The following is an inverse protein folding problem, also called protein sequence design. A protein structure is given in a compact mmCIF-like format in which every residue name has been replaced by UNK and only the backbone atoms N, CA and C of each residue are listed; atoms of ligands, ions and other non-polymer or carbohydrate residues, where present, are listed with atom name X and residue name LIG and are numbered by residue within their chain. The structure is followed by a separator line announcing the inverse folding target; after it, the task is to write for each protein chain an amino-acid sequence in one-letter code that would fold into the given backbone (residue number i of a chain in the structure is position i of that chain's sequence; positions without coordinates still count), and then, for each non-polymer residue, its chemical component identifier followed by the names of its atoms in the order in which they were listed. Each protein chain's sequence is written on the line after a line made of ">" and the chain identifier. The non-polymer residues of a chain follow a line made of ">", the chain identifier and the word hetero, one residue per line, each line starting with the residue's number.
data_IF_867176763302
#
_entry.id   IF_867176763302
#
_cell.length_a   1.000
_cell.length_b   1.000
_cell.length_c   1.000
_cell.angle_alpha   90.00
_cell.angle_beta   90.00
_cell.angle_gamma   90.00
#
_symmetry.space_group_name_H-M   'P 1'
#
loop_
_entity.id
_entity.type
_entity.pdbx_description
1 polymer ?
#
# COMPACT_ATOMS: atom_id res chain seq x y z
N UNK A 1 24.24 11.21 3.24
CA UNK A 1 22.48 10.83 2.91
C UNK A 1 22.28 11.12 1.04
N UNK A 2 21.92 10.08 0.71
CA UNK A 2 21.61 10.16 -0.40
C UNK A 2 20.17 11.47 -1.48
N UNK A 3 20.21 12.41 -1.92
CA UNK A 3 19.25 13.36 -2.07
C UNK A 3 18.98 12.62 -3.27
N UNK A 4 17.54 12.28 -3.74
CA UNK A 4 16.71 11.73 -4.35
C UNK A 4 16.50 13.15 -5.46
N UNK A 5 16.46 12.84 -7.05
CA UNK A 5 16.22 13.63 -7.95
C UNK A 5 14.39 13.46 -7.92
N UNK A 6 13.80 14.94 -8.31
CA UNK A 6 12.28 14.93 -8.50
C UNK A 6 11.86 13.66 -8.91
N UNK A 7 12.18 13.60 -10.47
CA UNK A 7 12.20 12.13 -11.17
C UNK A 7 11.85 11.13 -10.14
N UNK A 8 12.93 10.54 -9.59
CA UNK A 8 12.85 9.63 -8.75
C UNK A 8 12.30 9.46 -7.32
N UNK A 9 11.75 10.42 -7.05
CA UNK A 9 10.51 10.82 -5.83
C UNK A 9 9.56 10.41 -6.45
N UNK A 10 9.45 11.05 -7.62
CA UNK A 10 8.07 10.81 -8.14
C UNK A 10 7.64 9.20 -8.61
N UNK A 11 8.80 8.79 -9.10
CA UNK A 11 8.65 7.23 -9.44
C UNK A 11 8.66 6.27 -8.53
N UNK A 12 9.19 6.91 -7.25
CA UNK A 12 9.00 6.02 -5.36
C UNK A 12 7.73 5.96 -5.21
N UNK A 13 7.06 7.32 -5.59
CA UNK A 13 5.70 7.65 -5.19
C UNK A 13 4.70 6.57 -5.60
N UNK A 14 4.87 6.16 -6.94
CA UNK A 14 4.24 5.74 -8.44
C UNK A 14 4.31 4.40 -7.58
N UNK A 15 5.49 4.11 -7.73
CA UNK A 15 5.95 2.23 -6.68
C UNK A 15 5.01 2.07 -5.77
N UNK A 16 4.95 2.95 -4.57
CA UNK A 16 4.45 3.18 -3.76
C UNK A 16 2.56 2.98 -3.58
N UNK A 17 2.35 4.17 -4.31
CA UNK A 17 0.99 3.93 -4.82
C UNK A 17 0.74 2.11 -4.95
N UNK A 18 1.08 2.36 -6.36
CA UNK A 18 1.04 0.86 -6.57
C UNK A 18 0.46 -0.60 -5.78
N UNK A 19 1.67 -0.30 -4.71
CA UNK A 19 1.89 -1.30 -3.54
C UNK A 19 0.37 -1.35 -3.20
N UNK A 20 -0.05 0.42 -2.27
CA UNK A 20 -1.23 0.39 -1.70
C UNK A 20 -2.37 -0.71 -2.07
N UNK A 21 -2.19 -0.50 -3.64
CA UNK A 21 -3.75 -0.85 -4.32
C UNK A 21 -3.29 -2.20 -4.42
N UNK A 22 -2.21 -3.12 -4.21
CA UNK A 22 -1.75 -4.37 -4.41
C UNK A 22 -2.25 -4.75 -2.67
N UNK A 23 -2.20 -4.22 -1.70
CA UNK A 23 -2.48 -4.54 -0.58
C UNK A 23 -3.70 -5.01 -0.31
N UNK A 24 -4.54 -3.29 -1.03
CA UNK A 24 -5.88 -3.55 -0.94
C UNK A 24 -6.60 -5.02 -1.48
N UNK A 25 -6.24 -5.21 -2.82
CA UNK A 25 -6.34 -5.93 -3.49
C UNK A 25 -6.32 -7.16 -2.50
N UNK A 26 -5.21 -7.87 -2.01
CA UNK A 26 -4.32 -8.96 -1.81
C UNK A 26 -5.36 -9.18 -0.07
N UNK A 27 -5.62 -8.12 0.49
CA UNK A 27 -6.61 -8.44 1.62
C UNK A 27 -8.50 -8.91 1.31
N UNK A 28 -8.73 -8.61 0.19
CA UNK A 28 -10.22 -9.11 -0.75
C UNK A 28 -10.15 -10.22 -1.24
N UNK A 29 -8.74 -10.42 -1.74
CA UNK A 29 -8.88 -11.48 -2.74
C UNK A 29 -8.55 -12.76 -2.17
N UNK A 30 -7.52 -12.66 -0.61
CA UNK A 30 -6.72 -13.71 -0.39
C UNK A 30 -7.85 -14.52 0.31
N UNK A 31 -8.30 -14.10 0.90
CA UNK A 31 -9.92 -14.85 1.98
C UNK A 31 -10.63 -15.71 1.07
N UNK A 32 -10.29 -15.32 -0.42
CA UNK A 32 -11.12 -16.51 -1.36
C UNK A 32 -10.10 -17.35 -2.06
N UNK A 33 -9.05 -17.31 -1.57
CA UNK A 33 -8.35 -18.56 -2.28
C UNK A 33 -7.92 -19.68 -0.93
N UNK A 34 -7.54 -18.61 0.22
CA UNK A 34 -7.10 -19.54 1.76
C UNK A 34 -8.31 -20.25 2.37
N UNK A 35 -9.40 -19.89 2.30
CA UNK A 35 -10.96 -20.15 2.80
C UNK A 35 -10.37 -19.88 4.18
N UNK A 36 -10.20 -19.09 5.34
CA UNK A 36 -10.43 -18.97 6.39
C UNK A 36 -11.51 -19.94 6.92
N UNK A 37 -11.03 -20.02 8.23
CA UNK A 37 -11.83 -21.04 9.21
C UNK A 37 -12.92 -20.40 10.00
N UNK A 38 -11.92 -19.24 10.68
CA UNK A 38 -12.63 -18.31 11.43
C UNK A 38 -12.43 -16.74 11.31
N UNK A 39 -13.58 -16.41 12.07
CA UNK A 39 -14.30 -15.18 11.45
C UNK A 39 -12.91 -14.12 11.74
N UNK A 40 -12.07 -14.36 13.18
CA UNK A 40 -10.83 -13.79 12.99
C UNK A 40 -9.80 -13.58 12.15
N UNK A 41 -9.76 -14.97 11.95
CA UNK A 41 -8.33 -15.33 9.95
C UNK A 41 -9.20 -14.02 9.16
N UNK A 42 -10.43 -14.37 8.65
CA UNK A 42 -11.11 -13.46 8.42
C UNK A 42 -10.82 -11.80 8.18
N UNK A 43 -11.40 -11.39 9.20
CA UNK A 43 -10.91 -10.08 9.90
C UNK A 43 -9.48 -9.33 9.78
N UNK A 44 -8.65 -10.29 10.08
CA UNK A 44 -7.00 -10.09 10.15
C UNK A 44 -6.56 -9.74 8.59
N UNK A 45 -7.00 -10.55 7.27
CA UNK A 45 -6.90 -10.54 6.09
C UNK A 45 -7.26 -9.05 5.70
N UNK A 46 -9.05 -8.89 5.84
CA UNK A 46 -8.93 -7.27 5.67
C UNK A 46 -8.35 -6.61 6.59
N UNK A 47 -8.01 -6.28 7.83
CA UNK A 47 -6.83 -5.16 8.55
C UNK A 47 -5.83 -4.85 7.83
N UNK A 48 -5.39 -6.18 7.77
CA UNK A 48 -3.80 -6.10 6.88
C UNK A 48 -3.63 -5.77 5.74
N UNK A 49 -4.51 -6.01 4.66
CA UNK A 49 -5.12 -5.55 3.44
C UNK A 49 -5.07 -3.90 3.42
N UNK A 50 -5.82 -3.33 4.38
CA UNK A 50 -6.33 -2.32 4.72
C UNK A 50 -5.26 -1.57 5.03
N UNK A 51 -4.92 -1.96 6.68
CA UNK A 51 -3.87 -1.36 7.32
C UNK A 51 -2.16 -0.50 6.25
N UNK A 52 -2.15 -1.95 5.59
CA UNK A 52 -0.67 -1.75 4.57
C UNK A 52 -1.25 -1.17 3.78
N UNK A 53 -2.60 -0.97 2.65
CA UNK A 53 -2.53 -0.26 1.83
C UNK A 53 -3.08 1.24 2.36
N UNK A 54 -3.11 1.64 3.44
CA UNK A 54 -3.12 3.14 4.13
C UNK A 54 -1.80 3.73 4.43
N UNK A 55 -1.07 2.69 5.01
CA UNK A 55 0.29 2.83 4.83
C UNK A 55 1.42 3.19 3.97
N UNK A 56 1.26 2.33 3.42
CA UNK A 56 1.75 2.88 1.53
C UNK A 56 1.56 4.23 0.62
N UNK A 57 -0.11 4.48 0.76
CA UNK A 57 -0.65 5.69 0.34
C UNK A 57 0.00 6.38 1.24
N UNK A 58 0.08 6.55 2.82
CA UNK A 58 0.27 8.44 3.16
C UNK A 58 1.74 7.95 2.88
N UNK A 59 2.67 7.17 2.80
CA UNK A 59 4.23 7.19 2.69
C UNK A 59 4.26 7.58 1.05
N UNK A 60 3.59 6.84 0.17
CA UNK A 60 3.60 7.68 -1.38
C UNK A 60 3.39 9.49 -1.46
N UNK A 61 2.00 9.65 -0.79
CA UNK A 61 2.00 10.94 -0.71
C UNK A 61 2.72 11.78 0.34
N UNK A 62 3.56 11.44 0.74
CA UNK A 62 4.69 12.23 1.45
C UNK A 62 6.15 12.25 1.06
N UNK A 63 6.22 11.49 0.03
CA UNK A 63 7.34 11.70 -0.83
C UNK A 63 7.16 12.80 -1.90
N UNK A 64 5.63 12.92 -2.21
CA UNK A 64 5.25 14.28 -3.58
C UNK A 64 4.94 15.30 -2.58
N UNK A 65 5.17 15.31 -1.49
CA UNK A 65 4.20 16.48 -0.68
C UNK A 65 5.56 17.57 -1.01
N UNK A 66 4.63 18.58 -1.42
CA UNK A 66 5.58 19.57 -1.77
C UNK A 66 6.80 19.86 -3.53
N UNK A 67 6.61 18.73 -3.59
CA UNK A 67 7.40 18.63 -5.46
C UNK A 67 6.00 19.97 -6.22
N UNK A 68 6.39 20.62 -6.43
CA UNK A 68 5.19 21.58 -7.60
C UNK A 68 5.64 20.73 -8.59
N UNK A 69 4.79 20.64 -9.67
CA UNK A 69 4.60 19.76 -10.89
C UNK A 69 5.05 21.55 -12.42
#
# INVERSE_FOLDING_TARGET
>A
MVKLSIGQLKQASEILGNLAVAWFSAGIISPLLVRPKTLSELVSFVVLGLGMSVLFTLVSLSLVKGVKS
#
